data_IF_446498630696
#
_entry.id   IF_446498630696
#
_cell.length_a   1.000
_cell.length_b   1.000
_cell.length_c   1.000
_cell.angle_alpha   90.00
_cell.angle_beta   90.00
_cell.angle_gamma   90.00
#
_symmetry.space_group_name_H-M   'P 1'
#
loop_
_entity.id
_entity.type
_entity.pdbx_description
1 polymer ?
#
# COMPACT_ATOMS: atom_id res chain seq x y z
N UNK A 1 -17.58 -6.51 -12.14
CA UNK A 1 -16.78 -7.37 -12.12
C UNK A 1 -15.55 -7.24 -13.40
N UNK A 2 -16.17 -6.70 -14.92
CA UNK A 2 -15.16 -6.28 -15.85
C UNK A 2 -14.34 -5.32 -15.49
N UNK A 3 -14.42 -4.59 -14.58
CA UNK A 3 -13.51 -3.25 -14.60
C UNK A 3 -12.38 -3.71 -13.22
N UNK A 4 -13.04 -4.66 -12.63
CA UNK A 4 -11.97 -5.55 -11.20
C UNK A 4 -10.99 -6.30 -11.91
N UNK A 5 -11.51 -7.01 -13.21
CA UNK A 5 -10.84 -7.71 -14.11
C UNK A 5 -9.78 -7.10 -14.61
N UNK A 6 -9.94 -5.67 -15.36
CA UNK A 6 -9.22 -5.06 -15.80
C UNK A 6 -8.19 -4.72 -15.20
N UNK A 7 -8.48 -3.73 -14.08
CA UNK A 7 -7.43 -3.38 -12.74
C UNK A 7 -6.41 -4.45 -12.47
N UNK A 8 -7.11 -6.14 -12.12
CA UNK A 8 -5.89 -6.45 -12.02
C UNK A 8 -5.04 -6.99 -13.33
N UNK A 9 -6.00 -7.01 -14.70
CA UNK A 9 -4.30 -7.27 -15.80
C UNK A 9 -3.59 -6.41 -15.68
N UNK A 10 -4.19 -4.93 -15.93
CA UNK A 10 -3.30 -3.47 -15.64
C UNK A 10 -2.48 -4.08 -14.69
N UNK A 11 -2.26 -4.31 -13.58
CA UNK A 11 -0.93 -4.56 -12.71
C UNK A 11 -0.36 -5.73 -12.65
N UNK A 12 -0.67 -6.99 -13.66
CA UNK A 12 -0.19 -8.14 -13.73
C UNK A 12 0.92 -7.18 -15.18
N UNK A 13 0.42 -7.00 -16.31
CA UNK A 13 1.48 -5.85 -16.90
C UNK A 13 2.39 -5.04 -16.69
N UNK A 14 1.94 -4.18 -16.25
CA UNK A 14 3.19 -3.41 -15.23
C UNK A 14 3.99 -4.42 -14.33
N UNK A 15 3.72 -5.57 -13.78
CA UNK A 15 4.88 -6.24 -13.30
C UNK A 15 5.71 -7.19 -13.98
N UNK A 16 4.80 -7.27 -15.44
CA UNK A 16 5.51 -8.15 -16.59
C UNK A 16 6.63 -7.05 -18.17
N UNK A 17 6.65 -5.98 -17.26
CA UNK A 17 7.26 -4.75 -18.28
C UNK A 17 6.40 -3.73 -19.43
N UNK A 18 5.36 -4.69 -19.31
CA UNK A 18 4.01 -3.94 -20.24
C UNK A 18 3.46 -3.00 -19.77
N UNK A 19 4.27 -1.66 -19.89
CA UNK A 19 3.75 -0.48 -19.57
C UNK A 19 2.66 0.22 -20.19
N UNK A 20 2.67 -0.14 -21.87
CA UNK A 20 1.96 0.63 -22.83
C UNK A 20 0.57 -0.19 -22.60
N UNK A 21 0.53 -1.74 -22.38
CA UNK A 21 -0.83 -2.13 -21.97
C UNK A 21 -1.20 -1.99 -20.55
N UNK A 22 -0.51 -1.80 -19.77
CA UNK A 22 -0.67 -1.71 -18.34
C UNK A 22 -1.85 -0.20 -18.13
N UNK A 23 -1.04 1.34 -18.72
CA UNK A 23 -1.47 2.60 -18.91
C UNK A 23 -3.24 1.83 -19.76
N UNK A 24 -3.25 1.09 -20.84
CA UNK A 24 -4.61 1.12 -21.70
C UNK A 24 -5.29 0.33 -20.71
N UNK A 25 -5.31 -0.73 -20.22
CA UNK A 25 -6.05 -0.89 -19.17
C UNK A 25 -6.57 -0.45 -18.11
N UNK A 26 -5.45 0.78 -17.41
CA UNK A 26 -5.67 1.48 -16.38
C UNK A 26 -6.79 2.48 -16.59
N UNK A 27 -6.09 2.94 -17.74
CA UNK A 27 -7.22 4.56 -18.94
C UNK A 27 -8.50 4.07 -18.58
N UNK A 28 -9.02 2.83 -18.66
CA UNK A 28 -10.97 2.34 -19.28
C UNK A 28 -11.31 2.48 -17.46
N UNK A 29 -10.67 2.41 -16.34
CA UNK A 29 -11.17 2.94 -14.90
C UNK A 29 -11.45 3.89 -14.95
N UNK A 30 -13.05 4.33 -14.62
CA UNK A 30 -13.91 5.51 -14.96
C UNK A 30 -13.22 6.19 -13.12
N UNK A 31 -13.67 7.50 -13.17
CA UNK A 31 -13.37 7.96 -12.43
C UNK A 31 -14.48 7.57 -10.94
N UNK A 32 -14.08 7.52 -9.77
CA UNK A 32 -14.59 7.19 -8.32
C UNK A 32 -14.84 5.43 -8.50
N UNK A 33 -14.83 4.76 -9.57
CA UNK A 33 -14.65 3.47 -9.39
C UNK A 33 -13.52 3.01 -8.28
N UNK A 34 -14.67 2.12 -7.25
CA UNK A 34 -13.88 1.06 -6.73
C UNK A 34 -14.55 -0.19 -6.35
N UNK A 35 -13.84 -1.07 -6.37
CA UNK A 35 -14.48 -2.32 -5.95
C UNK A 35 -13.77 -3.06 -4.71
N UNK A 36 -14.78 -2.79 -3.42
CA UNK A 36 -14.53 -3.51 -2.12
C UNK A 36 -13.73 -4.98 -2.09
N UNK A 37 -13.41 -5.40 -1.31
CA UNK A 37 -13.83 -6.34 -0.37
C UNK A 37 -14.57 -6.08 0.71
N UNK A 38 -15.71 -6.66 1.39
CA UNK A 38 -17.10 -6.59 2.02
C UNK A 38 -16.87 -7.12 3.27
N UNK A 39 -16.29 -6.48 4.14
CA UNK A 39 -16.35 -6.80 5.94
C UNK A 39 -18.40 -6.44 6.71
N UNK A 40 -18.36 -7.33 7.57
CA UNK A 40 -19.60 -7.45 8.60
C UNK A 40 -19.07 -7.30 9.87
N UNK A 41 -20.07 -7.10 11.22
CA UNK A 41 -19.86 -7.29 12.20
C UNK A 41 -21.12 -8.24 12.36
N UNK A 42 -21.52 -8.94 11.65
CA UNK A 42 -22.76 -10.02 11.62
C UNK A 42 -22.04 -11.19 12.14
N UNK A 43 -20.80 -11.85 11.74
CA UNK A 43 -19.71 -12.64 12.24
C UNK A 43 -18.29 -12.51 12.22
N UNK A 44 -17.94 -12.68 13.18
CA UNK A 44 -16.63 -12.40 13.36
C UNK A 44 -15.92 -13.24 12.19
N UNK A 45 -16.35 -14.40 11.44
CA UNK A 45 -15.37 -14.42 10.21
C UNK A 45 -15.36 -13.36 9.58
N UNK A 46 -16.63 -12.75 9.28
CA UNK A 46 -16.81 -11.76 8.42
C UNK A 46 -16.09 -9.88 8.50
N UNK A 47 -15.63 -10.26 9.96
CA UNK A 47 -14.76 -8.92 10.39
C UNK A 47 -13.43 -8.54 9.84
N UNK A 48 -13.25 -6.78 9.48
CA UNK A 48 -12.51 -6.69 8.81
C UNK A 48 -10.98 -7.09 9.93
N UNK A 49 -10.26 -8.01 9.73
CA UNK A 49 -9.08 -8.48 10.33
C UNK A 49 -8.03 -7.33 10.45
N UNK A 50 -7.54 -6.61 9.31
CA UNK A 50 -6.85 -5.41 9.92
C UNK A 50 -7.11 -4.40 10.95
N UNK A 51 -8.43 -4.25 11.41
CA UNK A 51 -9.26 -3.53 12.28
C UNK A 51 -9.34 -4.18 13.67
N UNK A 52 -9.25 -5.41 13.52
CA UNK A 52 -8.99 -6.80 14.82
C UNK A 52 -7.80 -6.52 15.57
N UNK A 53 -6.72 -6.47 14.68
CA UNK A 53 -5.58 -6.76 14.83
C UNK A 53 -5.11 -5.82 15.72
N UNK A 54 -5.11 -4.39 14.84
CA UNK A 54 -4.86 -3.07 15.45
C UNK A 54 -5.25 -2.45 16.66
N UNK A 55 -7.01 -2.51 16.43
CA UNK A 55 -8.07 -1.89 17.62
C UNK A 55 -7.73 -2.54 18.62
N UNK A 56 -8.82 -3.56 18.76
CA UNK A 56 -9.25 -3.85 19.92
C UNK A 56 -8.32 -5.00 20.64
N UNK A 57 -7.31 -5.99 19.50
CA UNK A 57 -6.73 -6.20 20.21
C UNK A 57 -5.31 -6.15 20.26
N UNK A 58 -4.49 -5.22 19.88
CA UNK A 58 -3.20 -4.42 19.99
C UNK A 58 -2.00 -5.28 19.29
N UNK A 59 -2.37 -6.16 18.45
CA UNK A 59 -1.23 -7.28 18.06
C UNK A 59 -0.57 -6.85 17.13
N UNK A 60 -0.49 -5.44 16.22
CA UNK A 60 -0.12 -5.14 15.40
C UNK A 60 -0.35 -3.43 15.53
N UNK A 61 0.93 -2.47 15.17
CA UNK A 61 1.36 -1.13 15.45
C UNK A 61 1.15 -0.42 14.08
N UNK A 62 0.72 0.58 14.14
CA UNK A 62 1.23 1.42 12.87
C UNK A 62 2.41 1.57 13.16
N UNK A 63 3.98 2.13 12.51
CA UNK A 63 4.89 3.03 12.73
C UNK A 63 4.43 4.19 12.33
N UNK A 64 4.91 4.65 14.09
CA UNK A 64 5.14 6.34 13.63
C UNK A 64 6.09 6.80 13.07
N UNK A 65 7.24 6.61 13.24
CA UNK A 65 8.15 7.32 12.47
C UNK A 65 8.06 7.06 11.10
N UNK A 66 7.37 5.92 10.35
CA UNK A 66 7.03 6.30 8.71
C UNK A 66 5.89 7.10 8.77
N UNK A 67 4.89 7.14 9.46
CA UNK A 67 3.52 7.68 9.20
C UNK A 67 2.66 8.38 9.96
N UNK A 68 3.24 8.65 10.83
CA UNK A 68 2.63 9.41 12.18
C UNK A 68 2.87 11.44 11.93
N UNK A 69 3.62 11.65 10.98
CA UNK A 69 3.54 12.84 10.37
C UNK A 69 3.69 13.10 8.99
N UNK A 70 3.34 12.40 8.16
CA UNK A 70 3.22 12.27 6.51
C UNK A 70 2.42 13.55 6.32
N UNK A 71 3.44 14.55 5.26
CA UNK A 71 2.77 15.96 4.60
C UNK A 71 2.50 15.21 3.06
N UNK A 72 1.66 16.02 2.66
CA UNK A 72 1.50 16.57 1.67
C UNK A 72 1.93 18.37 0.76
N UNK A 73 2.70 18.76 -0.09
CA UNK A 73 3.46 20.04 0.38
C UNK A 73 3.18 20.85 1.68
N UNK A 74 3.32 20.42 2.65
CA UNK A 74 3.23 20.65 4.27
C UNK A 74 1.63 20.55 4.91
N UNK A 75 0.97 20.21 4.08
CA UNK A 75 -0.33 19.80 4.81
C UNK A 75 -0.62 18.00 5.43
N UNK A 76 -1.01 18.46 6.29
CA UNK A 76 -1.27 16.51 7.12
C UNK A 76 -2.22 15.58 5.33
N UNK A 77 -1.33 14.84 5.40
CA UNK A 77 -2.12 14.08 4.46
C UNK A 77 -2.80 12.83 4.93
N UNK A 78 -4.58 13.12 4.73
CA UNK A 78 -5.48 12.87 4.79
C UNK A 78 -5.65 11.22 4.92
N UNK A 79 -4.99 10.56 3.98
CA UNK A 79 -4.74 9.03 3.41
C UNK A 79 -4.33 8.45 3.99
N UNK A 80 -3.39 8.75 5.26
CA UNK A 80 -2.65 8.53 6.18
C UNK A 80 -2.88 8.44 7.44
N UNK A 81 -4.13 8.16 8.57
CA UNK A 81 -3.86 8.40 9.55
C UNK A 81 -3.62 7.72 10.68
N UNK A 82 -2.54 8.05 11.52
CA UNK A 82 -2.67 7.25 12.94
C UNK A 82 -2.15 8.29 13.94
N UNK A 83 -2.47 7.02 14.84
CA UNK A 83 -2.98 7.84 16.11
C UNK A 83 -2.63 7.15 17.14
N UNK A 84 -1.99 7.85 18.44
CA UNK A 84 -1.24 6.87 19.42
C UNK A 84 -2.21 6.67 20.25
N UNK A 85 -2.45 5.38 20.60
CA UNK A 85 -3.29 4.84 21.48
C UNK A 85 -3.44 5.48 23.04
N UNK A 86 -2.48 6.19 23.48
CA UNK A 86 -2.22 5.84 24.76
C UNK A 86 -1.75 5.00 25.13
N UNK A 87 -1.82 3.91 24.53
CA UNK A 87 -1.47 2.37 25.28
C UNK A 87 -0.61 1.44 25.25
N UNK A 88 0.17 0.31 25.78
CA UNK A 88 0.54 -0.41 25.51
C UNK A 88 0.70 -1.22 24.68
N UNK A 89 1.18 -1.99 23.44
CA UNK A 89 0.79 -2.76 22.70
C UNK A 89 -0.07 -4.54 23.51
N UNK A 90 0.21 -5.38 22.98
CA UNK A 90 0.43 -6.55 23.47
C UNK A 90 1.54 -7.50 23.96
N UNK A 91 2.38 -6.64 23.86
CA UNK A 91 3.71 -7.23 24.74
C UNK A 91 3.67 -6.32 25.75
N UNK A 92 3.23 -5.45 26.20
CA UNK A 92 2.97 -4.53 27.05
C UNK A 92 3.91 -3.66 27.34
N UNK A 93 4.88 -3.44 26.31
CA UNK A 93 5.59 -2.20 26.86
C UNK A 93 6.23 -1.31 25.52
N UNK A 94 5.71 -1.49 24.49
CA UNK A 94 6.09 -0.99 23.26
C UNK A 94 4.73 -0.22 23.58
N UNK A 95 4.89 1.27 23.08
CA UNK A 95 3.65 2.05 22.85
C UNK A 95 3.17 1.66 21.23
N UNK A 96 1.70 1.82 21.55
CA UNK A 96 0.71 1.44 20.68
C UNK A 96 0.46 2.46 19.67
N UNK A 97 0.32 2.34 18.48
CA UNK A 97 -0.67 3.04 17.31
C UNK A 97 -1.61 2.63 16.48
N UNK A 98 -2.37 3.37 16.50
CA UNK A 98 -3.72 2.97 15.33
C UNK A 98 -3.67 3.16 14.20
N UNK A 99 -4.16 2.31 13.39
CA UNK A 99 -4.52 2.71 12.03
C UNK A 99 -6.29 3.17 11.94
N UNK A 100 -5.87 4.42 11.50
CA UNK A 100 -7.30 4.89 11.39
C UNK A 100 -7.75 4.84 10.22
N UNK A 101 -7.62 4.19 9.11
CA UNK A 101 -7.81 4.15 8.02
C UNK A 101 -9.42 3.05 7.43
N UNK A 102 -9.31 1.84 8.56
CA UNK A 102 -10.24 1.43 8.82
C UNK A 102 -11.06 1.70 10.55
N UNK A 103 -12.14 2.29 10.13
CA UNK A 103 -12.61 2.94 11.64
C UNK A 103 -13.74 2.15 12.15
N UNK A 104 -13.65 0.57 11.55
CA UNK A 104 -14.54 -0.43 12.38
C UNK A 104 -14.39 -1.81 11.59
N UNK A 105 -14.68 -3.04 12.46
CA UNK A 105 -14.86 -4.26 11.87
C UNK A 105 -15.43 -4.61 11.08
N UNK A 106 -16.66 -3.80 10.18
CA UNK A 106 -17.09 -3.57 9.37
C UNK A 106 -16.67 -2.36 7.90
N UNK A 107 -15.35 -2.44 8.23
CA UNK A 107 -14.92 -1.21 7.64
C UNK A 107 -14.36 -1.87 5.84
N UNK A 108 -14.83 -1.90 4.66
CA UNK A 108 -14.46 -1.85 3.72
C UNK A 108 -12.62 -2.07 2.96
N UNK A 109 -12.25 -3.12 2.65
CA UNK A 109 -11.38 -2.98 2.05
C UNK A 109 -10.84 -2.79 0.82
N UNK A 110 -10.28 -1.64 0.07
CA UNK A 110 -10.42 -1.65 -1.18
C UNK A 110 -9.30 -2.61 -2.24
N UNK A 111 -9.96 -3.19 -2.95
CA UNK A 111 -9.30 -4.40 -3.61
C UNK A 111 -8.65 -3.83 -5.31
N UNK A 112 -9.58 -2.94 -5.73
CA UNK A 112 -9.00 -2.06 -7.01
C UNK A 112 -9.88 -0.91 -7.05
N UNK A 113 -9.73 0.00 -7.40
CA UNK A 113 -10.26 1.47 -7.47
C UNK A 113 -9.31 2.07 -8.55
N UNK A 114 -10.04 2.91 -8.98
CA UNK A 114 -9.60 4.16 -9.77
C UNK A 114 -8.21 5.09 -9.64
N UNK A 115 -8.24 5.53 -8.02
CA UNK A 115 -7.50 5.99 -7.49
C UNK A 115 -5.65 4.91 -7.49
N UNK A 116 -5.70 3.83 -7.73
CA UNK A 116 -4.62 2.73 -8.17
C UNK A 116 -4.29 3.06 -9.88
N UNK A 117 -5.22 2.56 -10.35
CA UNK A 117 -5.07 2.76 -11.60
C UNK A 117 -4.62 4.18 -12.56
N UNK A 118 -5.03 5.76 -11.65
CA UNK A 118 -4.18 6.42 -11.59
C UNK A 118 -2.32 6.61 -11.78
N UNK A 119 -2.34 5.58 -10.23
CA UNK A 119 -0.97 5.48 -9.94
C UNK A 119 -0.45 4.45 -11.25
N UNK A 120 -1.17 3.36 -11.24
CA UNK A 120 -0.22 2.64 -12.72
C UNK A 120 -0.18 3.31 -14.29
N UNK A 121 -0.99 4.32 -14.36
CA UNK A 121 -0.68 5.20 -15.47
C UNK A 121 0.08 6.32 -15.34
N UNK A 122 0.64 6.62 -13.95
CA UNK A 122 1.77 7.62 -13.78
C UNK A 122 2.87 6.61 -13.61
N UNK A 123 2.57 5.43 -13.18
CA UNK A 123 3.96 4.84 -13.04
C UNK A 123 4.50 4.21 -14.23
N UNK A 124 3.46 4.04 -15.89
CA UNK A 124 3.88 3.31 -16.87
C UNK A 124 4.31 4.23 -17.44
N UNK A 125 4.07 5.73 -17.10
CA UNK A 125 4.54 6.96 -18.12
C UNK A 125 5.09 7.72 -17.19
N UNK A 126 6.60 8.04 -16.39
CA UNK A 126 6.69 8.54 -15.40
C UNK A 126 6.31 10.12 -15.70
N UNK A 127 6.80 10.50 -17.20
CA UNK A 127 6.61 11.45 -17.48
C UNK A 127 5.38 12.13 -17.35
N UNK A 128 4.26 11.43 -17.55
CA UNK A 128 3.57 12.36 -17.08
C UNK A 128 2.49 11.77 -15.77
N UNK A 129 3.26 11.57 -14.64
CA UNK A 129 2.88 11.28 -13.36
C UNK A 129 2.44 12.62 -13.04
N UNK A 130 2.63 13.78 -13.21
CA UNK A 130 2.08 15.14 -12.58
C UNK A 130 0.60 14.81 -12.47
N UNK A 131 0.23 15.08 -13.92
CA UNK A 131 -1.26 14.74 -14.30
C UNK A 131 -2.09 14.06 -13.81
N UNK A 132 -1.38 12.97 -13.22
CA UNK A 132 -2.42 11.69 -12.95
C UNK A 132 -2.53 12.05 -11.01
N UNK A 133 -1.26 12.49 -10.64
CA UNK A 133 -1.16 12.62 -9.14
C UNK A 133 -2.01 13.88 -8.97
N UNK A 134 -2.17 14.84 -10.15
CA UNK A 134 -2.79 15.99 -9.15
C UNK A 134 -4.34 15.84 -9.67
N UNK A 135 -4.62 15.00 -10.66
CA UNK A 135 -6.36 14.85 -10.58
C UNK A 135 -6.73 14.05 -9.26
N UNK A 136 -5.23 12.55 -9.21
CA UNK A 136 -5.76 12.18 -7.56
C UNK A 136 -5.68 12.68 -6.45
N UNK A 137 -4.78 13.76 -6.34
CA UNK A 137 -4.80 14.80 -5.10
C UNK A 137 -5.72 15.46 -5.66
N UNK A 138 -6.38 16.49 -6.34
CA UNK A 138 -7.83 17.00 -6.55
C UNK A 138 -9.09 16.95 -6.22
N UNK A 139 -9.01 15.52 -6.56
CA UNK A 139 -10.35 14.27 -6.24
C UNK A 139 -10.80 14.56 -4.75
N UNK A 140 -8.93 14.38 -3.77
CA UNK A 140 -8.96 14.01 -2.69
C UNK A 140 -8.88 15.26 -1.58
N UNK A 141 -8.92 16.42 -2.27
CA UNK A 141 -8.79 18.19 -1.67
C UNK A 141 -7.69 17.72 -1.19
N UNK A 142 -6.26 16.84 -2.11
CA UNK A 142 -5.43 17.11 -1.02
C UNK A 142 -4.28 18.40 -2.42
N UNK A 143 -3.33 19.39 -2.19
CA UNK A 143 -1.97 20.05 -2.75
C UNK A 143 -1.91 19.42 -3.90
N UNK A 144 -1.91 19.99 -4.88
CA UNK A 144 -1.44 19.52 -6.27
C UNK A 144 0.21 19.48 -6.17
N UNK A 145 0.51 18.39 -7.11
CA UNK A 145 1.84 17.57 -7.09
C UNK A 145 3.09 19.16 -7.26
N UNK A 146 4.36 19.43 -6.47
CA UNK A 146 5.30 20.67 -7.31
C UNK A 146 6.24 19.71 -7.75
N UNK A 147 6.71 20.21 -8.49
CA UNK A 147 8.19 19.95 -8.98
C UNK A 147 8.91 21.08 -9.36
N UNK A 148 10.23 20.40 -9.46
CA UNK A 148 11.20 21.52 -9.92
C UNK A 148 11.45 21.78 -11.20
N UNK A 149 11.36 21.33 -11.65
CA UNK A 149 11.63 21.14 -13.35
C UNK A 149 12.89 20.47 -14.10
N UNK A 150 13.23 20.42 -12.44
CA UNK A 150 14.88 19.23 -12.96
C UNK A 150 14.95 18.02 -12.52
N UNK A 151 13.71 17.09 -12.40
CA UNK A 151 13.40 15.74 -11.89
C UNK A 151 13.64 14.99 -13.43
N UNK A 152 14.47 13.77 -13.03
CA UNK A 152 15.00 13.04 -13.77
C UNK A 152 13.50 12.06 -13.87
N UNK A 153 13.32 11.46 -14.77
CA UNK A 153 12.65 10.16 -15.03
C UNK A 153 12.73 9.17 -13.71
N UNK A 154 13.92 9.07 -13.35
CA UNK A 154 14.02 7.76 -12.02
C UNK A 154 14.05 8.93 -10.71
N UNK A 155 13.28 10.00 -10.54
CA UNK A 155 13.00 11.35 -9.56
C UNK A 155 11.64 11.28 -9.77
N UNK A 156 10.98 11.05 -11.27
CA UNK A 156 9.51 11.25 -11.05
C UNK A 156 8.86 9.52 -10.63
N UNK A 157 9.50 8.79 -11.39
CA UNK A 157 9.33 7.08 -10.74
C UNK A 157 9.28 7.04 -8.90
N UNK A 158 10.27 7.77 -8.14
CA UNK A 158 10.65 7.55 -7.19
C UNK A 158 9.09 8.54 -6.23
N UNK A 159 9.25 9.75 -7.23
CA UNK A 159 7.71 10.70 -6.42
C UNK A 159 6.52 9.80 -7.12
N UNK A 160 6.03 8.92 -7.85
CA UNK A 160 5.08 8.27 -8.47
C UNK A 160 4.93 6.56 -7.04
N UNK A 161 6.22 6.24 -6.50
CA UNK A 161 6.15 5.38 -5.39
C UNK A 161 5.73 5.56 -4.07
N UNK A 162 6.48 6.79 -4.09
CA UNK A 162 6.04 7.75 -2.86
C UNK A 162 4.36 8.03 -2.32
N UNK A 163 3.85 8.58 -3.75
CA UNK A 163 2.71 8.60 -3.69
C UNK A 163 1.60 7.40 -3.76
N UNK A 164 2.26 6.10 -4.52
CA UNK A 164 1.84 4.37 -4.10
C UNK A 164 1.80 4.45 -3.13
N UNK A 165 2.93 4.64 -2.09
CA UNK A 165 3.34 4.04 -0.58
C UNK A 165 2.02 4.52 0.11
N UNK A 166 1.55 5.66 0.11
CA UNK A 166 0.84 6.99 0.85
C UNK A 166 -1.41 6.18 0.22
N UNK A 167 -1.11 6.32 -0.68
CA UNK A 167 -2.68 6.41 -1.37
C UNK A 167 -3.17 4.84 -0.92
N UNK A 168 -2.04 3.73 -1.51
CA UNK A 168 -2.57 2.20 -0.83
C UNK A 168 -1.99 1.85 0.41
N UNK A 169 -2.02 2.54 1.49
CA UNK A 169 -1.36 2.23 2.50
C UNK A 169 -2.69 1.27 3.21
N UNK A 170 -2.24 0.53 3.89
CA UNK A 170 -2.76 -0.97 4.38
C UNK A 170 -3.82 -1.58 3.28
N UNK A 171 -3.32 -1.23 2.17
CA UNK A 171 -4.07 -2.44 0.76
C UNK A 171 -3.49 -3.49 0.39
N UNK A 172 -2.31 -3.52 0.77
CA UNK A 172 -1.55 -4.82 0.64
C UNK A 172 -0.66 -4.64 -0.67
N UNK A 173 -0.26 -3.33 -1.12
CA UNK A 173 0.75 -3.39 -2.42
C UNK A 173 2.06 -2.91 -1.80
N UNK A 174 2.27 -2.51 -0.89
CA UNK A 174 3.83 -2.15 -0.96
C UNK A 174 4.85 -3.23 -1.14
N UNK A 175 4.97 -4.15 -0.49
CA UNK A 175 5.71 -5.10 -0.47
C UNK A 175 5.94 -5.60 -2.00
N UNK A 176 5.05 -5.87 -2.66
CA UNK A 176 4.85 -5.96 -4.46
C UNK A 176 5.89 -4.79 -4.86
N UNK A 177 5.68 -3.70 -4.60
CA UNK A 177 6.45 -2.20 -5.00
C UNK A 177 7.67 -2.44 -4.51
N UNK A 178 8.42 -2.58 -3.45
CA UNK A 178 9.48 -2.64 -2.58
C UNK A 178 10.17 -4.07 -3.30
N UNK A 179 9.70 -5.71 -4.21
CA UNK A 179 10.31 -6.08 -4.41
C UNK A 179 10.87 -5.75 -5.95
N UNK A 180 9.76 -5.15 -6.49
CA UNK A 180 9.85 -5.25 -8.51
C UNK A 180 11.18 -3.74 -8.62
N UNK A 181 10.74 -3.17 -7.71
CA UNK A 181 11.85 -1.65 -7.67
C UNK A 181 12.84 -2.07 -7.01
N UNK A 182 13.14 -2.98 -6.40
CA UNK A 182 14.34 -2.72 -5.44
C UNK A 182 14.22 -2.10 -4.45
N UNK A 183 13.53 -1.68 -4.08
CA UNK A 183 13.51 -0.26 -2.97
C UNK A 183 14.11 -1.43 -1.39
N UNK A 184 14.58 -0.31 -0.59
CA UNK A 184 15.23 -0.95 0.59
C UNK A 184 14.29 -0.96 1.50
N UNK A 185 13.96 -2.62 1.78
CA UNK A 185 13.60 -3.42 3.35
C UNK A 185 14.41 -2.29 4.48
N UNK A 186 13.47 -2.71 5.55
CA UNK A 186 13.98 -2.09 7.24
C UNK A 186 15.64 -2.79 7.00
N UNK A 187 16.61 -1.81 7.66
CA UNK A 187 18.25 -2.33 7.97
C UNK A 187 18.03 -2.07 9.52
N UNK A 188 18.84 -2.55 10.08
CA UNK A 188 19.44 -2.31 11.32
C UNK A 188 18.84 -3.20 12.96
N UNK A 189 18.12 -2.45 13.60
CA UNK A 189 17.34 -3.03 14.80
C UNK A 189 16.05 -2.38 14.30
N UNK A 190 14.87 -3.41 14.94
CA UNK A 190 13.74 -2.51 15.20
C UNK A 190 13.59 -2.41 16.49
N UNK A 191 12.40 -1.70 16.69
CA UNK A 191 11.85 -1.27 17.63
C UNK A 191 11.94 -1.88 19.06
N UNK A 192 12.07 -3.33 18.99
CA UNK A 192 12.22 -3.79 20.33
C UNK A 192 13.91 -4.30 20.15
N UNK A 193 14.67 -4.05 19.16
CA UNK A 193 16.59 -4.19 19.88
C UNK A 193 16.51 -5.12 18.84
N UNK A 194 15.68 -5.61 18.47
CA UNK A 194 16.06 -7.19 17.51
C UNK A 194 16.47 -6.55 15.72
N UNK A 195 17.74 -7.51 15.44
CA UNK A 195 17.92 -6.92 14.04
C UNK A 195 17.53 -7.70 12.90
N UNK A 196 16.99 -6.83 11.54
CA UNK A 196 15.88 -7.04 10.70
C UNK A 196 17.23 -8.51 9.93
N UNK A 197 16.38 -9.33 9.45
CA UNK A 197 17.22 -10.27 8.55
C UNK A 197 17.03 -10.03 7.28
N UNK A 198 18.15 -10.95 6.43
CA UNK A 198 18.03 -10.72 5.13
C UNK A 198 16.90 -11.25 4.29
N UNK A 199 15.85 -11.46 4.61
CA UNK A 199 14.40 -12.62 4.23
C UNK A 199 13.50 -11.51 3.60
N UNK A 200 13.93 -11.38 2.22
CA UNK A 200 12.47 -10.17 1.34
C UNK A 200 11.37 -10.95 1.30
N UNK A 201 11.57 -12.21 1.07
CA UNK A 201 10.14 -12.74 0.43
C UNK A 201 9.49 -14.16 1.49
N UNK A 202 8.75 -14.40 1.81
CA UNK A 202 8.30 -15.80 2.06
C UNK A 202 9.28 -16.92 1.53
N UNK A 203 9.63 -17.61 2.54
CA UNK A 203 10.35 -19.10 2.45
C UNK A 203 9.16 -19.82 1.94
N UNK A 204 9.81 -20.98 0.97
CA UNK A 204 8.99 -22.31 0.64
C UNK A 204 8.58 -22.94 1.96
N UNK A 205 7.69 -23.16 2.07
CA UNK A 205 7.41 -24.23 3.16
C UNK A 205 8.18 -25.47 3.23
N UNK A 206 8.80 -25.72 4.88
CA UNK A 206 9.39 -26.86 5.03
C UNK A 206 8.48 -27.88 4.26
N UNK A 207 7.62 -28.16 4.74
CA UNK A 207 6.23 -29.23 4.53
C UNK A 207 6.55 -29.39 2.85
N UNK A 208 6.48 -28.52 2.12
CA UNK A 208 6.17 -28.54 0.23
C UNK A 208 7.88 -28.92 0.34
N UNK A 209 8.73 -28.74 0.60
CA UNK A 209 9.88 -29.12 0.02
C UNK A 209 10.78 -30.19 0.31
N UNK A 210 10.38 -31.35 1.70
CA UNK A 210 10.35 -32.51 2.27
C UNK A 210 8.99 -33.50 1.44
N UNK A 211 7.89 -33.04 1.40
CA UNK A 211 6.92 -33.46 0.38
C UNK A 211 7.41 -33.75 -1.08
N UNK A 212 7.63 -32.75 -1.48
CA UNK A 212 7.87 -32.30 -3.12
C UNK A 212 9.00 -33.16 -3.68
N UNK A 213 9.31 -34.16 -4.39
CA UNK A 213 10.58 -34.78 -4.93
C UNK A 213 11.02 -34.04 -5.96
N UNK A 214 10.65 -32.91 -6.86
CA UNK A 214 10.68 -32.13 -7.65
C UNK A 214 11.59 -31.12 -7.19
N UNK A 215 11.65 -30.63 -5.45
CA UNK A 215 12.13 -29.39 -4.83
C UNK A 215 13.66 -30.18 -4.49
N UNK A 216 14.55 -29.14 -5.00
CA UNK A 216 15.71 -29.62 -4.53
C UNK A 216 15.61 -29.74 -2.89
N UNK A 217 16.93 -30.46 -2.43
CA UNK A 217 17.07 -30.34 -1.07
C UNK A 217 17.87 -29.56 -0.34
#
# INVERSE_FOLDING_TARGET
>A
LALLAQAGRARARLDLGDAAGAYADAAEIPEGFVWNAEYSTIDGVRENRVFNLNVPNRYVSANPDEYGTLLVEGQPDTRVVVENSGQAGHDGATVHWYQRKYTSAGSPIPMASWAEAKLVMAEARPSEAKMHIDELRGAQGLPALVLTGAETEADLLAIVLEERRRQLWLEGHRLNDMLRHGLAFPQGVNHKGQSYGPITCMPLPEQEKRANPNIPS
#
